data_IF_823486648190
#
_entry.id   IF_823486648190
#
_cell.length_a   1.000
_cell.length_b   1.000
_cell.length_c   1.000
_cell.angle_alpha   90.00
_cell.angle_beta   90.00
_cell.angle_gamma   90.00
#
_symmetry.space_group_name_H-M   'P 1'
#
loop_
_entity.id
_entity.type
_entity.pdbx_description
1 polymer ?
#
# COMPACT_ATOMS: atom_id res chain seq x y z
N UNK A 1 -19.03 -20.06 45.81
CA UNK A 1 -18.02 -18.83 46.04
C UNK A 1 -16.96 -19.42 45.23
N UNK A 2 -16.35 -19.84 44.50
CA UNK A 2 -14.73 -20.16 43.82
C UNK A 2 -14.72 -19.91 42.61
N UNK A 3 -15.68 -19.19 41.91
CA UNK A 3 -15.05 -19.22 40.63
C UNK A 3 -14.39 -17.41 40.20
N UNK A 4 -14.23 -16.74 40.86
CA UNK A 4 -13.69 -15.72 40.08
C UNK A 4 -12.17 -15.36 40.53
N UNK A 5 -11.25 -16.32 40.94
CA UNK A 5 -10.18 -16.68 41.11
C UNK A 5 -8.97 -16.81 39.78
N UNK A 6 -9.72 -17.44 38.97
CA UNK A 6 -8.89 -18.25 37.90
C UNK A 6 -9.11 -17.32 36.40
N UNK A 7 -9.74 -16.42 36.98
CA UNK A 7 -10.08 -15.33 35.21
C UNK A 7 -9.13 -13.91 35.75
N UNK A 8 -8.49 -13.77 37.11
CA UNK A 8 -7.91 -12.57 37.39
C UNK A 8 -6.47 -12.82 37.05
N UNK A 9 -6.05 -14.31 37.82
CA UNK A 9 -5.11 -14.93 37.32
C UNK A 9 -4.30 -15.07 36.02
N UNK A 10 -5.26 -15.09 34.99
CA UNK A 10 -5.11 -15.37 33.62
C UNK A 10 -4.19 -13.88 33.31
N UNK A 11 -5.60 -12.87 33.68
CA UNK A 11 -5.17 -11.66 33.26
C UNK A 11 -3.62 -11.15 33.77
N UNK A 12 -3.49 -11.18 34.86
CA UNK A 12 -2.25 -11.12 35.42
C UNK A 12 -1.09 -11.27 34.83
N UNK A 13 -0.97 -12.77 34.43
CA UNK A 13 0.13 -13.15 33.74
C UNK A 13 0.03 -13.01 32.59
N UNK A 14 -0.80 -12.61 31.94
CA UNK A 14 -0.83 -11.67 30.88
C UNK A 14 -0.48 -10.90 30.46
N UNK A 15 -0.56 -9.78 31.46
CA UNK A 15 0.20 -8.38 32.06
C UNK A 15 1.64 -8.39 32.06
N UNK A 16 1.95 -9.42 33.08
CA UNK A 16 3.36 -9.70 33.43
C UNK A 16 4.45 -10.41 32.46
N UNK A 17 3.87 -11.10 31.44
CA UNK A 17 3.84 -11.74 30.32
C UNK A 17 4.95 -10.42 29.32
N UNK A 18 3.73 -9.21 29.37
CA UNK A 18 4.23 -8.00 28.62
C UNK A 18 5.25 -7.32 29.25
N UNK A 19 5.77 -7.70 30.24
CA UNK A 19 6.81 -6.50 30.96
C UNK A 19 8.04 -6.92 30.27
N UNK A 20 8.34 -8.06 29.69
CA UNK A 20 10.15 -8.74 29.36
C UNK A 20 10.36 -8.94 27.89
N UNK A 21 9.13 -8.17 27.10
CA UNK A 21 10.00 -8.03 25.60
C UNK A 21 10.66 -6.25 25.75
N UNK A 22 11.90 -6.64 25.58
CA UNK A 22 12.80 -5.52 25.30
C UNK A 22 12.12 -4.61 24.23
N UNK A 23 12.62 -3.14 23.87
CA UNK A 23 11.66 -2.67 23.43
C UNK A 23 11.74 -3.10 21.25
N UNK A 24 10.60 -3.72 21.44
CA UNK A 24 10.62 -4.31 19.99
C UNK A 24 10.60 -3.13 19.10
N UNK A 25 11.21 -3.25 17.74
CA UNK A 25 11.68 -2.00 17.19
C UNK A 25 10.72 -2.54 15.77
N UNK A 26 10.23 -1.71 14.99
CA UNK A 26 9.30 -2.33 13.66
C UNK A 26 10.15 -2.11 12.58
N UNK A 27 9.36 -2.90 11.88
CA UNK A 27 9.82 -3.21 10.48
C UNK A 27 11.12 -3.34 10.90
N UNK A 28 11.62 -4.48 11.66
CA UNK A 28 12.58 -4.88 11.93
C UNK A 28 13.85 -4.62 11.91
N UNK A 29 13.98 -5.11 10.20
CA UNK A 29 15.21 -5.06 9.55
C UNK A 29 15.58 -3.73 9.58
N UNK A 30 15.15 -2.87 9.14
CA UNK A 30 15.62 -1.39 9.01
C UNK A 30 15.76 -0.60 10.34
N UNK A 31 14.97 -0.68 11.18
CA UNK A 31 14.95 -0.53 13.13
C UNK A 31 16.36 -0.66 13.85
N UNK A 32 16.54 -2.63 13.32
CA UNK A 32 17.54 -3.01 13.61
C UNK A 32 19.36 -2.26 13.23
N UNK A 33 18.88 -2.26 11.35
CA UNK A 33 20.09 -1.95 11.23
C UNK A 33 20.95 -0.46 11.47
N UNK A 34 19.80 0.18 11.28
CA UNK A 34 20.36 1.81 11.72
C UNK A 34 19.53 2.27 12.92
N UNK A 35 19.16 1.55 14.05
CA UNK A 35 19.24 1.77 15.58
C UNK A 35 18.78 3.23 15.24
N UNK A 36 17.29 3.38 14.80
CA UNK A 36 16.66 4.20 14.60
C UNK A 36 14.55 3.74 14.98
N UNK A 37 14.38 4.69 15.51
CA UNK A 37 12.84 4.34 15.74
C UNK A 37 11.82 4.78 14.50
N UNK A 38 10.88 4.03 14.75
CA UNK A 38 9.60 3.99 13.06
C UNK A 38 9.66 5.34 13.29
N UNK A 39 9.45 6.58 14.26
CA UNK A 39 9.04 8.22 13.58
C UNK A 39 9.85 8.47 12.80
N UNK A 40 11.37 8.16 12.94
CA UNK A 40 12.23 8.46 12.17
C UNK A 40 12.10 8.49 10.67
N UNK A 41 11.46 7.27 9.86
CA UNK A 41 10.99 7.44 8.87
C UNK A 41 9.57 7.45 8.49
N UNK A 42 8.78 7.27 9.88
CA UNK A 42 7.45 7.99 9.49
C UNK A 42 6.37 8.65 10.07
N UNK A 43 5.60 9.34 9.54
CA UNK A 43 4.90 10.49 10.17
C UNK A 43 3.95 9.39 11.03
N UNK A 44 3.05 8.59 11.10
CA UNK A 44 2.58 7.56 11.54
C UNK A 44 2.55 5.93 10.91
N UNK A 45 3.44 5.08 11.25
CA UNK A 45 3.01 3.79 10.23
C UNK A 45 1.77 3.13 9.57
N UNK A 46 2.05 2.45 8.55
CA UNK A 46 2.87 2.59 7.41
C UNK A 46 3.71 3.87 6.55
N UNK A 47 2.65 4.94 6.79
CA UNK A 47 3.21 6.59 6.25
C UNK A 47 4.32 7.24 6.19
N UNK A 48 4.94 7.21 4.65
CA UNK A 48 6.41 7.50 5.05
C UNK A 48 6.86 9.03 5.20
N UNK A 49 7.36 9.46 5.72
CA UNK A 49 7.95 10.93 6.28
C UNK A 49 8.97 11.41 5.38
N UNK A 50 9.24 13.10 5.27
CA UNK A 50 10.62 13.13 4.11
C UNK A 50 11.90 12.37 4.35
N UNK A 51 12.52 11.68 5.20
CA UNK A 51 13.28 10.92 5.52
C UNK A 51 13.57 9.56 4.82
N UNK A 52 11.86 8.91 5.53
CA UNK A 52 11.46 7.84 4.87
C UNK A 52 11.52 7.52 3.41
N UNK A 53 10.31 8.83 2.83
CA UNK A 53 10.76 8.59 1.09
C UNK A 53 12.35 8.87 0.49
N UNK A 54 13.03 9.50 1.37
CA UNK A 54 14.15 9.32 0.82
C UNK A 54 15.16 8.14 0.79
N UNK A 55 15.13 7.66 1.84
CA UNK A 55 15.03 6.07 1.94
C UNK A 55 14.75 5.28 1.50
N UNK A 56 13.28 5.17 0.77
CA UNK A 56 12.76 4.38 0.30
C UNK A 56 13.42 4.73 -1.94
N UNK A 57 13.71 5.57 -2.05
CA UNK A 57 14.46 6.54 -3.25
C UNK A 57 16.02 5.83 -3.40
N UNK A 58 16.32 5.84 -2.57
CA UNK A 58 17.85 5.29 -2.18
C UNK A 58 17.53 4.15 -2.04
N UNK A 59 16.73 2.94 -2.55
CA UNK A 59 16.72 1.56 -2.41
C UNK A 59 17.18 0.80 -0.97
N UNK A 60 15.97 1.40 0.07
CA UNK A 60 16.55 1.18 1.81
C UNK A 60 17.85 1.45 1.96
N UNK A 61 18.41 2.45 1.84
CA UNK A 61 19.43 2.81 2.76
C UNK A 61 19.27 4.53 2.59
N UNK A 62 20.75 4.51 3.46
CA UNK A 62 20.89 6.62 3.60
C UNK A 62 22.24 6.76 2.93
N UNK A 63 22.46 8.31 2.63
CA UNK A 63 23.66 8.39 1.71
C UNK A 63 24.81 8.33 2.65
N UNK A 64 24.76 8.07 3.63
CA UNK A 64 26.12 7.45 4.39
C UNK A 64 26.58 6.04 3.74
N UNK A 65 25.77 5.12 3.53
CA UNK A 65 25.76 4.12 3.30
C UNK A 65 26.60 3.59 1.66
N UNK A 66 25.81 5.19 1.13
CA UNK A 66 26.29 4.71 -0.39
C UNK A 66 28.39 5.25 -0.72
N UNK A 67 28.65 5.95 0.78
CA UNK A 67 30.50 5.89 0.97
C UNK A 67 31.18 5.32 1.08
N UNK A 68 30.46 3.67 1.41
CA UNK A 68 31.32 3.08 2.07
C UNK A 68 31.74 2.12 0.60
N UNK A 69 32.79 1.21 1.18
CA UNK A 69 33.29 0.06 -0.64
C UNK A 69 32.06 -1.07 -0.99
N UNK A 70 32.67 -0.67 -2.10
CA UNK A 70 31.25 -1.24 -3.38
C UNK A 70 31.27 -2.64 -3.34
N UNK A 71 32.47 -3.61 -2.94
CA UNK A 71 32.20 -4.80 -2.81
C UNK A 71 31.68 -6.01 -1.33
N UNK A 72 30.91 -5.19 -0.78
CA UNK A 72 30.87 -6.17 0.38
C UNK A 72 29.31 -6.08 0.72
N UNK A 73 28.62 -6.69 0.87
CA UNK A 73 27.35 -7.60 1.18
C UNK A 73 27.02 -6.75 2.10
N UNK A 74 26.13 -5.78 2.15
CA UNK A 74 25.06 -5.37 3.38
C UNK A 74 24.53 -6.47 4.56
N UNK A 75 23.86 -7.68 3.69
CA UNK A 75 23.82 -8.76 4.11
C UNK A 75 24.07 -9.63 5.05
N UNK A 76 25.75 -9.30 4.92
CA UNK A 76 26.36 -10.45 5.73
C UNK A 76 26.86 -10.08 7.71
N UNK A 77 26.38 -8.72 7.49
CA UNK A 77 26.49 -8.13 8.98
C UNK A 77 24.87 -8.32 9.76
N UNK A 78 23.61 -8.04 8.93
CA UNK A 78 22.47 -8.50 9.62
C UNK A 78 21.51 -8.84 8.80
N UNK A 79 20.92 -10.28 9.10
CA UNK A 79 19.47 -10.65 8.19
C UNK A 79 18.55 -9.65 8.24
N UNK A 80 18.34 -8.79 6.85
CA UNK A 80 17.26 -8.31 7.03
C UNK A 80 15.55 -8.42 6.78
N UNK A 81 15.15 -9.01 7.55
CA UNK A 81 14.20 -9.96 7.78
C UNK A 81 13.51 -8.74 9.13
N UNK A 82 11.80 -8.86 8.27
CA UNK A 82 11.04 -8.25 9.47
C UNK A 82 9.53 -9.02 8.93
N UNK A 83 8.86 -9.12 10.02
CA UNK A 83 7.44 -9.87 9.85
C UNK A 83 6.07 -8.77 10.56
N UNK A 84 4.92 -8.87 10.26
CA UNK A 84 4.08 -8.18 10.71
C UNK A 84 3.06 -9.36 10.90
N UNK A 85 2.41 -8.88 11.80
CA UNK A 85 1.43 -10.03 12.41
C UNK A 85 -0.18 -8.88 12.29
N UNK A 86 -1.04 -9.67 11.60
CA UNK A 86 -2.36 -8.60 11.75
C UNK A 86 -3.74 -9.61 12.50
N UNK A 87 -4.02 -9.02 13.29
CA UNK A 87 -5.09 -9.86 14.30
C UNK A 87 -6.48 -8.75 13.64
N UNK A 88 -7.91 -9.51 13.54
CA UNK A 88 -9.09 -8.86 13.82
C UNK A 88 -9.88 -9.18 14.17
N UNK A 89 -10.10 -8.55 15.60
CA UNK A 89 -10.66 -9.38 16.52
C UNK A 89 -12.08 -9.25 16.55
N UNK A 90 -12.92 -8.18 15.94
CA UNK A 90 -13.58 -7.52 15.25
C UNK A 90 -13.66 -7.51 13.92
N UNK A 91 -14.71 -7.93 12.97
CA UNK A 91 -15.19 -7.53 11.68
C UNK A 91 -16.77 -7.57 11.39
N UNK A 92 -17.29 -6.94 10.85
CA UNK A 92 -18.98 -6.82 11.07
C UNK A 92 -19.50 -5.66 9.83
N UNK A 93 -19.70 -6.21 8.57
CA UNK A 93 -20.34 -6.23 7.32
C UNK A 93 -21.93 -6.18 7.56
N UNK A 94 -22.63 -5.06 7.23
CA UNK A 94 -24.06 -4.71 7.57
C UNK A 94 -24.61 -6.46 7.33
N UNK A 95 -24.44 -6.56 6.13
CA UNK A 95 -24.58 -7.52 4.97
C UNK A 95 -24.59 -8.62 5.49
N UNK A 96 -23.81 -8.95 6.63
CA UNK A 96 -23.09 -10.18 7.15
C UNK A 96 -23.06 -10.62 8.15
N UNK A 97 -22.24 -11.87 8.59
CA UNK A 97 -22.19 -11.79 9.98
C UNK A 97 -20.91 -11.64 10.51
N UNK A 98 -21.02 -11.19 11.65
CA UNK A 98 -19.46 -10.82 12.56
C UNK A 98 -18.91 -11.61 12.37
N UNK A 99 -17.96 -11.28 11.82
CA UNK A 99 -16.03 -12.55 11.94
C UNK A 99 -15.27 -12.28 12.93
N UNK A 100 -14.43 -12.84 13.49
CA UNK A 100 -13.48 -12.59 14.60
C UNK A 100 -12.00 -13.74 13.79
N UNK A 101 -11.01 -13.16 13.30
CA UNK A 101 -10.07 -13.57 13.12
C UNK A 101 -8.89 -13.18 14.08
N UNK A 102 -8.60 -14.19 15.37
CA UNK A 102 -7.57 -14.43 16.32
C UNK A 102 -6.29 -13.93 15.35
N UNK A 103 -5.64 -14.63 14.33
CA UNK A 103 -5.11 -13.78 13.48
C UNK A 103 -5.06 -14.18 11.94
N UNK A 104 -5.08 -13.04 11.33
CA UNK A 104 -5.93 -12.71 9.98
C UNK A 104 -4.71 -12.74 9.12
N UNK A 105 -3.65 -12.25 9.09
CA UNK A 105 -2.54 -12.20 8.12
C UNK A 105 -1.45 -12.34 8.82
N UNK A 106 -0.22 -12.87 8.13
CA UNK A 106 1.15 -13.00 8.41
C UNK A 106 1.88 -12.49 7.17
N UNK A 107 2.28 -11.49 7.08
CA UNK A 107 3.43 -10.87 6.18
C UNK A 107 5.12 -10.87 6.58
N UNK A 108 6.14 -11.34 6.03
CA UNK A 108 7.39 -11.36 6.36
C UNK A 108 8.05 -10.70 5.05
N UNK A 109 9.09 -10.19 5.60
CA UNK A 109 9.54 -9.35 4.69
C UNK A 109 11.55 -9.28 4.73
N UNK A 110 12.09 -9.31 3.53
CA UNK A 110 13.53 -9.45 3.35
C UNK A 110 13.50 -8.04 2.39
N UNK A 111 14.21 -6.99 2.95
CA UNK A 111 14.29 -5.86 2.42
C UNK A 111 15.70 -5.46 2.89
N UNK A 112 15.91 -4.54 1.85
CA UNK A 112 17.48 -3.86 2.46
C UNK A 112 18.39 -3.91 1.04
N UNK A 113 19.60 -3.13 1.37
CA UNK A 113 20.60 -3.01 0.48
C UNK A 113 21.56 -3.84 0.10
N UNK A 114 21.67 -4.91 -0.73
CA UNK A 114 22.70 -6.04 -0.62
C UNK A 114 24.19 -5.76 -1.27
N UNK A 115 23.96 -4.80 -1.37
CA UNK A 115 25.28 -3.52 -1.97
C UNK A 115 25.05 -2.33 -2.37
N UNK A 116 25.99 -1.15 -2.74
CA UNK A 116 25.71 -0.10 -2.95
C UNK A 116 25.15 0.55 -4.54
N UNK A 117 25.05 -0.81 -5.18
CA UNK A 117 23.99 -0.57 -6.23
C UNK A 117 22.91 -1.24 -6.25
N UNK A 118 22.75 -2.57 -5.72
CA UNK A 118 21.23 -3.97 -5.35
C UNK A 118 20.74 -3.46 -4.08
N UNK A 119 19.54 -3.37 -4.31
CA UNK A 119 18.47 -3.77 -2.94
C UNK A 119 17.43 -4.13 -3.74
N UNK A 120 16.80 -5.19 -2.44
CA UNK A 120 15.35 -5.75 -2.76
C UNK A 120 14.71 -5.62 -2.05
N UNK A 121 13.28 -6.02 -1.94
CA UNK A 121 11.77 -5.92 -1.48
C UNK A 121 11.49 -7.07 -1.31
N UNK A 122 11.44 -8.17 -0.69
CA UNK A 122 10.47 -9.49 -0.71
C UNK A 122 9.38 -9.25 0.13
N UNK A 123 8.02 -9.61 -0.47
CA UNK A 123 7.02 -9.82 0.78
C UNK A 123 6.92 -11.29 0.40
N UNK A 124 6.37 -12.00 1.63
CA UNK A 124 5.60 -13.17 1.53
C UNK A 124 4.42 -12.92 2.10
N UNK A 125 3.05 -13.30 1.98
CA UNK A 125 2.05 -13.50 3.08
C UNK A 125 0.86 -14.63 3.33
N UNK A 126 0.47 -14.75 4.28
CA UNK A 126 -0.15 -15.61 4.59
C UNK A 126 -1.80 -15.51 5.07
N UNK A 127 -2.89 -15.54 4.61
CA UNK A 127 -4.43 -15.21 5.10
C UNK A 127 -4.94 -16.11 5.52
N UNK A 128 -5.64 -15.96 6.63
CA UNK A 128 -6.51 -17.41 7.02
C UNK A 128 -8.56 -17.39 5.98
N UNK A 129 -8.06 -16.24 5.40
CA UNK A 129 -9.31 -16.26 4.29
C UNK A 129 -8.78 -17.09 2.81
N UNK A 130 -7.56 -16.94 2.55
CA UNK A 130 -6.73 -18.18 2.07
C UNK A 130 -5.81 -19.61 2.38
N UNK A 131 -6.78 -20.27 3.43
CA UNK A 131 -6.49 -21.53 4.01
C UNK A 131 -4.97 -21.16 4.10
N UNK A 132 -4.18 -19.66 4.66
CA UNK A 132 -2.86 -20.03 4.56
C UNK A 132 -1.99 -20.63 3.92
N UNK A 133 -2.07 -19.85 2.61
CA UNK A 133 -1.60 -20.18 1.19
C UNK A 133 -0.33 -19.44 1.38
N UNK A 134 0.39 -19.12 1.04
CA UNK A 134 1.87 -18.72 1.00
C UNK A 134 1.65 -17.80 -0.36
N UNK A 135 1.81 -16.64 -0.49
CA UNK A 135 1.73 -16.01 -1.72
C UNK A 135 2.96 -15.23 -1.66
N UNK A 136 3.44 -14.31 -2.54
CA UNK A 136 4.32 -13.73 -2.96
C UNK A 136 3.10 -12.13 -3.38
N UNK A 137 3.26 -11.31 -2.42
CA UNK A 137 2.85 -10.24 -2.30
C UNK A 137 3.55 -9.23 -3.07
N UNK A 138 5.38 -9.00 -2.66
CA UNK A 138 6.48 -7.79 -3.57
C UNK A 138 7.14 -9.02 -4.03
N UNK A 139 8.10 -8.67 -5.08
CA UNK A 139 9.15 -9.25 -5.17
C UNK A 139 9.98 -8.00 -6.41
N UNK A 140 10.93 -7.61 -5.61
CA UNK A 140 11.56 -6.28 -5.92
C UNK A 140 13.14 -6.34 -5.93
N UNK A 141 13.49 -5.73 -7.01
CA UNK A 141 15.21 -5.82 -7.47
C UNK A 141 15.25 -4.46 -7.86
N UNK A 142 16.08 -3.50 -7.16
CA UNK A 142 16.45 -2.23 -7.91
C UNK A 142 17.98 -2.99 -8.06
N UNK A 143 18.84 -1.86 -9.49
CA UNK A 143 19.92 -1.23 -9.54
C UNK A 143 19.75 0.21 -9.72
N UNK A 144 20.71 0.58 -8.62
CA UNK A 144 21.09 2.04 -8.95
C UNK A 144 22.71 2.33 -9.16
N UNK A 145 22.11 3.29 -10.57
CA UNK A 145 22.93 3.54 -11.44
C UNK A 145 23.63 5.12 -10.32
N UNK A 146 22.77 6.00 -10.53
CA UNK A 146 23.15 7.25 -9.67
C UNK A 146 21.38 7.84 -8.82
N UNK A 147 21.44 8.89 -8.63
CA UNK A 147 20.10 8.71 -7.51
C UNK A 147 19.45 9.44 -9.12
N UNK A 148 19.58 10.09 -9.82
CA UNK A 148 18.98 10.26 -11.41
C UNK A 148 18.30 9.13 -11.98
N UNK A 149 19.03 8.12 -11.84
CA UNK A 149 18.50 6.66 -12.62
C UNK A 149 18.70 5.22 -11.52
N UNK A 150 17.85 4.23 -12.08
CA UNK A 150 17.70 3.03 -10.86
C UNK A 150 17.11 2.19 -11.61
N UNK A 151 17.25 1.22 -12.15
CA UNK A 151 16.19 0.33 -12.67
C UNK A 151 15.56 -1.22 -11.66
N UNK A 152 14.53 -0.80 -11.90
CA UNK A 152 13.02 -1.90 -10.85
C UNK A 152 13.12 -3.10 -12.10
N UNK A 153 13.09 -4.44 -11.51
CA UNK A 153 12.58 -5.37 -11.98
C UNK A 153 11.68 -5.98 -10.78
N UNK A 154 10.69 -6.17 -11.05
CA UNK A 154 9.54 -6.86 -9.70
C UNK A 154 9.02 -7.63 -10.37
N UNK A 155 7.51 -8.07 -9.51
CA UNK A 155 6.69 -8.45 -9.29
C UNK A 155 6.16 -8.10 -7.96
N UNK A 156 5.16 -7.31 -8.64
CA UNK A 156 4.21 -5.88 -7.76
C UNK A 156 3.17 -5.01 -8.14
N UNK A 157 3.19 -4.50 -7.62
CA UNK A 157 2.92 -2.63 -8.05
C UNK A 157 3.25 -2.15 -9.11
N UNK A 158 3.13 -1.79 -10.44
CA UNK A 158 3.70 -0.90 -11.32
C UNK A 158 4.03 0.32 -10.41
N UNK A 159 3.55 1.18 -9.75
CA UNK A 159 4.51 2.24 -9.36
C UNK A 159 4.89 2.05 -7.83
N UNK A 160 5.72 0.88 -7.47
CA UNK A 160 6.05 0.40 -6.26
C UNK A 160 6.75 1.35 -5.72
N UNK A 161 7.99 2.13 -6.55
CA UNK A 161 8.97 2.66 -5.90
C UNK A 161 8.60 4.06 -6.13
N UNK A 162 7.37 4.51 -6.21
CA UNK A 162 6.68 5.76 -5.88
C UNK A 162 6.98 6.07 -3.42
N UNK A 163 7.28 6.94 -3.92
CA UNK A 163 7.59 6.89 -1.77
C UNK A 163 6.35 7.96 -1.49
N UNK A 164 5.41 8.30 -2.02
CA UNK A 164 4.40 9.61 -1.84
C UNK A 164 2.85 9.21 -1.47
N UNK A 165 3.03 7.52 -1.68
CA UNK A 165 1.91 6.92 -1.18
C UNK A 165 0.42 7.48 -1.62
N UNK A 166 0.07 7.99 -2.38
CA UNK A 166 -0.63 8.87 -2.86
C UNK A 166 -1.63 7.23 -3.79
N UNK A 167 -0.92 6.68 -4.64
CA UNK A 167 -1.31 6.00 -5.67
C UNK A 167 -0.92 4.51 -5.89
N UNK A 168 -0.53 4.25 -4.34
CA UNK A 168 -0.08 3.37 -4.24
C UNK A 168 -0.50 2.31 -2.58
N UNK A 169 -0.73 1.58 -3.24
CA UNK A 169 -1.97 1.10 -1.55
C UNK A 169 -1.02 0.89 -0.33
N UNK A 170 0.08 -0.27 -0.40
CA UNK A 170 0.77 -0.57 -0.07
C UNK A 170 1.39 0.48 1.19
N UNK A 171 1.27 1.56 1.54
CA UNK A 171 1.55 2.71 2.43
C UNK A 171 -0.16 3.10 2.80
N UNK A 172 -1.28 2.18 2.73
CA UNK A 172 -2.65 2.91 3.22
C UNK A 172 -2.73 2.86 4.93
N UNK A 173 -2.97 3.87 5.51
CA UNK A 173 -3.17 3.92 6.92
C UNK A 173 -4.42 3.17 7.18
N UNK A 174 -5.12 2.96 6.15
CA UNK A 174 -7.06 2.50 6.20
C UNK A 174 -6.70 0.84 6.28
N UNK A 175 -7.95 0.34 6.98
CA UNK A 175 -7.81 -1.23 6.94
C UNK A 175 -8.44 -1.27 5.37
N UNK A 176 -9.49 -0.41 4.96
CA UNK A 176 -10.39 -0.34 3.37
C UNK A 176 -9.26 0.16 2.62
N UNK A 177 -9.16 -0.37 1.33
CA UNK A 177 -8.55 -0.37 0.00
C UNK A 177 -9.13 0.89 -0.58
N UNK A 178 -7.66 2.06 -1.17
CA UNK A 178 -8.09 2.67 -1.91
C UNK A 178 -9.26 2.38 -3.19
N UNK A 179 -10.31 3.10 -3.19
CA UNK A 179 -10.71 3.12 -4.97
C UNK A 179 -9.92 3.99 -5.83
N UNK A 180 -8.79 4.56 -5.76
CA UNK A 180 -8.00 4.87 -6.69
C UNK A 180 -7.12 3.96 -7.31
N UNK A 181 -6.80 3.31 -6.80
CA UNK A 181 -5.45 1.82 -7.22
C UNK A 181 -6.09 0.48 -6.99
N UNK A 182 -6.88 0.51 -5.75
CA UNK A 182 -7.45 -1.44 -5.64
C UNK A 182 -8.25 -2.07 -6.59
N UNK A 183 -8.39 -3.51 -6.68
CA UNK A 183 -9.27 -3.94 -7.58
C UNK A 183 -10.89 -4.30 -6.67
N UNK A 184 -10.52 -4.26 -5.86
CA UNK A 184 -12.06 -4.57 -5.00
C UNK A 184 -12.90 -3.29 -5.06
N UNK A 185 -13.74 -2.86 -5.88
CA UNK A 185 -15.05 -2.07 -5.89
C UNK A 185 -14.30 -0.70 -6.35
N UNK A 186 -12.65 -0.61 -6.45
CA UNK A 186 -11.96 0.60 -7.64
C UNK A 186 -12.40 0.87 -8.66
N UNK A 187 -12.58 1.89 -9.74
CA UNK A 187 -12.78 2.35 -10.45
C UNK A 187 -11.90 2.12 -11.79
N UNK A 188 -10.76 2.22 -11.00
CA UNK A 188 -9.36 1.48 -11.74
C UNK A 188 -9.39 -0.14 -12.28
N UNK A 189 -10.25 -0.55 -11.85
CA UNK A 189 -10.66 -2.13 -12.15
C UNK A 189 -11.53 -2.64 -12.43
N UNK A 190 -12.95 -1.73 -12.83
CA UNK A 190 -14.06 -1.43 -13.02
C UNK A 190 -14.09 -2.74 -14.11
N UNK A 191 -14.96 -2.29 -15.09
CA UNK A 191 -15.32 -2.79 -16.28
C UNK A 191 -14.74 -3.52 -16.87
N UNK A 192 -13.27 -3.51 -17.45
CA UNK A 192 -12.10 -3.75 -18.13
C UNK A 192 -11.52 -5.46 -17.09
N UNK A 193 -12.66 -5.69 -16.15
CA UNK A 193 -12.34 -6.84 -15.37
C UNK A 193 -12.92 -8.03 -15.99
N UNK A 194 -14.21 -7.79 -15.57
CA UNK A 194 -15.35 -8.24 -16.37
C UNK A 194 -15.71 -8.27 -18.52
N UNK A 195 -14.73 -7.71 -19.15
CA UNK A 195 -14.77 -7.87 -19.99
C UNK A 195 -13.74 -8.82 -20.65
N UNK A 196 -12.30 -8.62 -20.26
CA UNK A 196 -11.39 -9.37 -20.49
C UNK A 196 -11.59 -11.01 -20.03
N UNK A 197 -12.68 -11.81 -19.84
CA UNK A 197 -12.81 -12.66 -20.00
C UNK A 197 -12.76 -14.08 -18.65
N UNK A 198 -12.18 -13.12 -17.60
CA UNK A 198 -12.16 -13.76 -16.63
C UNK A 198 -12.11 -13.20 -15.19
N UNK A 199 -12.36 -13.78 -14.11
CA UNK A 199 -12.67 -12.73 -13.12
C UNK A 199 -11.54 -12.35 -12.67
N UNK A 200 -10.27 -12.25 -12.99
CA UNK A 200 -9.11 -11.96 -12.20
C UNK A 200 -8.18 -11.46 -13.20
N UNK A 201 -8.88 -10.62 -14.05
CA UNK A 201 -7.98 -9.76 -15.40
C UNK A 201 -8.35 -8.35 -15.22
N UNK A 202 -8.03 -7.46 -14.10
CA UNK A 202 -8.26 -6.45 -13.81
C UNK A 202 -6.92 -5.21 -15.11
N UNK A 203 -7.03 -5.95 -16.08
CA UNK A 203 -5.90 -5.40 -16.52
C UNK A 203 -4.85 -4.24 -16.15
N UNK A 204 -5.64 -3.06 -16.09
CA UNK A 204 -5.88 -1.74 -15.92
C UNK A 204 -5.47 -1.27 -14.59
N UNK A 205 -6.00 -2.41 -13.73
CA UNK A 205 -5.37 -2.17 -12.30
C UNK A 205 -3.97 -1.12 -12.07
N UNK A 206 -4.05 -0.35 -10.89
CA UNK A 206 -2.52 0.33 -10.38
C UNK A 206 -1.88 -0.78 -9.49
N UNK A 207 -3.15 -0.90 -8.61
CA UNK A 207 -2.53 -1.35 -7.36
C UNK A 207 -2.11 -3.05 -7.44
N UNK A 208 -2.85 -3.26 -8.58
CA UNK A 208 -2.69 -5.14 -8.71
C UNK A 208 -1.02 -5.79 -8.86
N UNK A 209 -0.51 -6.87 -8.25
CA UNK A 209 0.66 -7.11 -8.76
C UNK A 209 0.68 -7.65 -9.99
N UNK A 210 1.96 -7.17 -11.19
CA UNK A 210 2.31 -7.62 -11.92
C UNK A 210 4.06 -7.89 -12.79
N UNK A 211 4.25 -8.20 -13.42
CA UNK A 211 5.22 -8.44 -13.73
C UNK A 211 6.05 -6.77 -14.11
N UNK A 212 7.23 -5.90 -13.51
CA UNK A 212 7.61 -4.92 -14.18
C UNK A 212 8.84 -4.70 -14.43
N UNK A 213 9.28 -3.89 -15.35
CA UNK A 213 10.62 -3.20 -15.74
C UNK A 213 10.77 -2.07 -15.60
N UNK A 214 10.90 -1.35 -14.51
CA UNK A 214 10.75 0.25 -14.88
C UNK A 214 12.34 0.80 -14.56
N UNK A 215 12.43 2.08 -14.74
CA UNK A 215 13.25 3.30 -14.62
C UNK A 215 12.53 4.03 -13.58
N UNK A 216 12.91 4.61 -12.53
CA UNK A 216 12.87 5.46 -11.89
C UNK A 216 13.65 6.69 -11.25
N UNK A 217 14.05 7.43 -10.74
CA UNK A 217 14.82 8.28 -9.81
C UNK A 217 14.53 9.63 -9.83
N UNK A 218 15.24 10.50 -9.65
CA UNK A 218 14.83 12.32 -9.08
C UNK A 218 16.22 12.88 -9.89
N UNK A 219 15.37 14.07 -10.27
CA UNK A 219 16.07 15.20 -11.01
C UNK A 219 15.45 16.08 -10.28
N UNK A 220 16.75 16.69 -9.65
CA UNK A 220 16.46 18.16 -8.21
C UNK A 220 15.05 18.11 -8.14
N UNK A 221 14.15 18.94 -8.22
CA UNK A 221 12.65 18.34 -7.49
C UNK A 221 11.76 17.29 -8.03
N UNK A 222 12.28 16.57 -9.35
CA UNK A 222 11.14 16.18 -9.95
C UNK A 222 11.92 14.52 -9.92
N UNK A 223 10.95 13.95 -8.87
CA UNK A 223 11.07 12.25 -9.19
C UNK A 223 9.94 11.72 -10.12
N UNK A 224 10.85 10.36 -11.05
CA UNK A 224 9.73 10.42 -11.99
C UNK A 224 9.83 8.26 -12.07
N UNK A 225 8.88 8.04 -12.21
CA UNK A 225 8.64 6.17 -12.98
C UNK A 225 8.42 6.43 -14.02
N UNK A 226 9.22 5.33 -15.32
CA UNK A 226 8.56 4.74 -16.15
C UNK A 226 9.02 3.58 -16.78
N UNK A 227 7.88 2.94 -17.32
CA UNK A 227 8.20 1.88 -17.93
C UNK A 227 7.24 0.39 -19.01
N UNK A 228 7.80 -1.01 -18.53
CA UNK A 228 6.80 -1.81 -19.45
C UNK A 228 6.42 -2.76 -17.90
N UNK A 229 4.91 -3.14 -18.40
CA UNK A 229 4.62 -3.93 -17.46
C UNK A 229 3.74 -4.96 -18.28
N UNK A 230 3.62 -6.28 -17.33
CA UNK A 230 2.93 -6.84 -18.08
C UNK A 230 0.94 -6.83 -17.49
N UNK A 231 0.54 -7.63 -17.81
CA UNK A 231 -0.94 -7.74 -17.40
C UNK A 231 -1.33 -8.01 -16.25
N UNK A 232 -2.00 -7.22 -15.10
CA UNK A 232 -2.27 -7.41 -13.80
C UNK A 232 -2.81 -9.01 -13.80
N UNK A 233 -2.05 -9.42 -12.52
CA UNK A 233 -2.69 -10.84 -11.88
C UNK A 233 -2.06 -11.69 -13.22
N UNK A 234 -1.39 -11.30 -14.05
CA UNK A 234 -0.67 -12.68 -15.24
C UNK A 234 0.58 -12.66 -14.22
N UNK A 235 1.06 -14.26 -14.18
CA UNK A 235 2.22 -14.93 -13.46
C UNK A 235 3.05 -15.40 -14.75
N UNK A 236 2.22 -15.46 -15.39
CA UNK A 236 3.09 -16.89 -16.88
C UNK A 236 3.59 -15.31 -17.98
N UNK A 237 4.03 -14.24 -18.10
CA UNK A 237 4.73 -13.20 -18.74
C UNK A 237 4.02 -13.32 -20.00
N UNK A 238 2.60 -13.44 -20.48
CA UNK A 238 2.00 -13.17 -21.22
C UNK A 238 2.54 -11.89 -22.37
N UNK A 239 1.95 -12.15 -23.74
CA UNK A 239 2.26 -11.21 -24.57
C UNK A 239 2.04 -9.46 -24.87
N UNK A 240 1.33 -9.22 -23.11
CA UNK A 240 0.36 -8.10 -23.50
C UNK A 240 1.37 -7.34 -22.66
N UNK A 241 1.49 -5.46 -23.38
CA UNK A 241 2.59 -4.79 -22.79
C UNK A 241 1.46 -3.55 -22.34
N UNK A 242 1.86 -3.38 -20.97
CA UNK A 242 1.31 -2.01 -20.91
C UNK A 242 2.42 -1.33 -20.93
N UNK A 243 2.39 0.13 -21.04
CA UNK A 243 3.55 1.51 -20.95
C UNK A 243 2.79 2.09 -19.73
N UNK A 244 3.30 2.12 -18.80
CA UNK A 244 2.76 3.61 -17.84
C UNK A 244 4.34 4.54 -17.56
N UNK A 245 3.79 5.50 -17.20
CA UNK A 245 4.88 6.48 -16.67
C UNK A 245 4.26 7.67 -15.61
N UNK A 246 5.07 8.26 -14.24
CA UNK A 246 4.75 9.01 -13.36
C UNK A 246 5.84 10.20 -13.32
N UNK A 247 5.29 11.12 -13.21
CA UNK A 247 5.92 12.05 -12.44
C UNK A 247 5.77 12.92 -11.71
N UNK A 248 5.93 13.18 -10.39
CA UNK A 248 5.70 13.94 -9.14
C UNK A 248 7.38 15.41 -8.99
N UNK A 249 6.52 16.36 -8.68
CA UNK A 249 6.63 17.56 -8.46
C UNK A 249 7.05 17.87 -6.82
N UNK A 250 7.99 18.05 -6.59
CA UNK A 250 8.45 18.42 -5.23
C UNK A 250 8.43 20.17 -5.16
N UNK A 251 6.84 20.52 -4.50
CA UNK A 251 6.63 22.00 -4.15
C UNK A 251 7.71 22.20 -3.02
N UNK A 252 8.13 21.33 -2.23
CA UNK A 252 9.15 21.40 -1.10
C UNK A 252 9.09 20.13 -0.16
N UNK A 253 9.66 19.84 0.73
CA UNK A 253 10.11 18.31 1.39
C UNK A 253 8.83 18.25 2.02
N UNK A 254 7.57 18.58 2.45
CA UNK A 254 6.58 17.89 2.66
C UNK A 254 5.61 17.85 1.59
N UNK A 255 5.23 18.52 0.71
CA UNK A 255 4.35 18.76 -0.38
C UNK A 255 4.50 18.27 -2.31
N UNK A 256 3.70 17.88 -2.62
CA UNK A 256 4.44 17.39 -3.83
C UNK A 256 2.78 17.21 -4.72
N UNK A 257 2.98 17.24 -6.37
CA UNK A 257 1.81 17.15 -7.16
C UNK A 257 2.17 16.15 -8.07
N UNK A 258 1.10 15.68 -8.69
CA UNK A 258 2.13 14.33 -9.17
C UNK A 258 1.03 13.95 -10.40
N UNK A 259 1.20 13.29 -11.67
CA UNK A 259 0.70 13.35 -12.78
C UNK A 259 1.14 11.35 -13.26
N UNK A 260 -0.18 10.86 -13.74
CA UNK A 260 0.53 9.59 -14.15
C UNK A 260 -0.54 9.26 -15.21
N UNK A 261 0.28 8.30 -16.20
CA UNK A 261 0.04 8.10 -17.63
C UNK A 261 -0.12 6.54 -17.76
N UNK A 262 -0.79 5.79 -17.67
CA UNK A 262 -0.64 4.28 -18.05
C UNK A 262 -1.56 4.17 -19.33
N UNK A 263 -1.04 3.22 -20.39
CA UNK A 263 -1.66 2.44 -21.71
C UNK A 263 -1.55 1.22 -21.75
N UNK A 264 -2.06 0.44 -21.74
CA UNK A 264 -2.02 -0.93 -22.59
C UNK A 264 -3.18 -1.29 -23.40
N UNK A 265 -2.84 -2.85 -23.75
CA UNK A 265 -3.45 -3.64 -24.81
C UNK A 265 -3.64 -4.85 -24.29
N UNK A 266 -4.83 -5.47 -24.14
CA UNK A 266 -5.11 -7.24 -23.44
C UNK A 266 -5.08 -7.79 -25.08
N UNK A 267 -4.61 -8.81 -25.19
CA UNK A 267 -4.85 -9.97 -26.73
C UNK A 267 -5.74 -10.68 -25.86
N UNK A 268 -7.23 -10.64 -26.41
CA UNK A 268 -7.79 -11.54 -25.88
C UNK A 268 -8.53 -12.47 -27.22
N UNK A 269 -9.27 -13.82 -26.64
CA UNK A 269 -9.50 -14.70 -27.70
C UNK A 269 -9.93 -14.26 -28.91
N UNK A 270 -11.06 -13.11 -28.34
CA UNK A 270 -12.14 -12.63 -29.69
C UNK A 270 -11.40 -11.38 -30.41
N UNK A 271 -10.70 -10.39 -29.56
CA UNK A 271 -10.26 -8.96 -30.14
C UNK A 271 -9.32 -8.50 -28.71
N UNK A 272 -8.53 -7.56 -29.64
CA UNK A 272 -7.29 -7.16 -28.83
C UNK A 272 -8.30 -5.21 -28.41
N UNK A 273 -8.35 -5.57 -26.62
CA UNK A 273 -8.38 -4.79 -26.04
C UNK A 273 -8.03 -3.37 -25.61
N UNK A 274 -7.76 -2.45 -25.86
CA UNK A 274 -6.93 -1.04 -25.11
C UNK A 274 -7.49 -0.59 -24.04
N UNK A 275 -6.86 -0.15 -23.35
CA UNK A 275 -7.41 0.72 -22.00
C UNK A 275 -6.24 1.37 -21.89
N UNK A 276 -6.76 2.58 -20.84
CA UNK A 276 -5.75 3.50 -20.15
C UNK A 276 -6.33 4.59 -19.09
N UNK A 277 -5.08 4.98 -18.49
CA UNK A 277 -5.19 5.54 -16.96
C UNK A 277 -4.56 7.01 -17.01
N UNK A 278 -5.20 7.69 -16.88
CA UNK A 278 -4.56 9.03 -16.23
C UNK A 278 -5.27 9.85 -15.52
N UNK A 279 -4.12 9.89 -14.28
CA UNK A 279 -4.42 10.81 -13.46
C UNK A 279 -3.33 11.80 -12.71
N UNK A 280 -4.16 12.39 -11.76
CA UNK A 280 -3.04 13.95 -10.75
C UNK A 280 -3.27 13.53 -9.23
N UNK A 281 -2.34 13.77 -8.56
CA UNK A 281 -2.52 13.34 -7.34
C UNK A 281 -1.74 14.70 -6.32
N UNK A 282 -1.79 14.84 -5.16
CA UNK A 282 -0.95 15.37 -4.42
C UNK A 282 -1.27 15.33 -3.20
N UNK A 283 0.00 15.29 -2.50
CA UNK A 283 0.28 15.05 -1.08
C UNK A 283 1.03 16.09 -0.26
N UNK A 284 0.19 16.44 1.02
CA UNK A 284 0.79 17.38 1.50
C UNK A 284 0.84 17.44 3.41
N UNK A 285 2.00 17.20 4.44
CA UNK A 285 2.40 17.49 5.27
C UNK A 285 2.09 18.70 5.99
N UNK A 286 1.16 19.08 6.76
CA UNK A 286 1.10 20.31 7.30
C UNK A 286 1.49 20.36 9.07
N UNK A 287 2.42 19.70 9.29
CA UNK A 287 2.99 19.61 10.29
C UNK A 287 2.72 18.54 10.84
N UNK A 288 2.02 18.10 11.62
CA UNK A 288 0.96 16.66 12.47
C UNK A 288 -0.24 16.11 11.22
N UNK A 289 -0.40 16.68 10.25
CA UNK A 289 -1.46 16.40 9.90
C UNK A 289 -1.12 15.97 8.31
N UNK A 290 -1.59 15.38 7.44
CA UNK A 290 -1.43 14.96 6.43
C UNK A 290 -2.67 15.19 5.29
N UNK A 291 -2.62 15.57 4.21
CA UNK A 291 -3.84 15.73 3.14
C UNK A 291 -3.08 14.80 1.89
N UNK A 292 -4.19 13.88 1.51
CA UNK A 292 -3.46 12.86 0.02
C UNK A 292 -4.94 13.32 -0.94
N UNK A 293 -5.02 13.96 -2.27
CA UNK A 293 -5.92 14.01 -2.97
C UNK A 293 -5.60 13.17 -4.00
N UNK A 294 -6.10 12.91 -4.74
CA UNK A 294 -6.38 11.86 -6.25
C UNK A 294 -7.45 11.83 -6.88
N UNK A 295 -7.23 12.21 -8.62
CA UNK A 295 -8.07 11.39 -9.41
C UNK A 295 -7.58 11.28 -10.59
N UNK A 296 -8.36 9.91 -10.92
CA UNK A 296 -7.81 8.73 -11.71
C UNK A 296 -9.01 9.09 -12.79
N UNK A 297 -9.11 9.34 -14.27
CA UNK A 297 -10.36 8.84 -15.51
C UNK A 297 -9.02 7.57 -16.04
N UNK A 298 -10.24 6.80 -16.25
CA UNK A 298 -9.67 5.44 -17.18
C UNK A 298 -10.88 5.76 -18.38
N UNK A 299 -10.09 4.91 -19.13
CA UNK A 299 -11.21 3.93 -20.20
C UNK A 299 -10.61 2.44 -20.78
N UNK A 300 -11.58 2.17 -21.46
CA UNK A 300 -11.55 0.69 -21.40
C UNK A 300 -12.33 0.02 -22.57
N UNK A 301 -11.48 -0.61 -23.87
CA UNK A 301 -12.56 -1.00 -24.40
C UNK A 301 -13.22 -2.39 -24.10
N UNK A 302 -14.43 -2.15 -24.74
CA UNK A 302 -15.51 -3.26 -24.90
C UNK A 302 -15.19 -4.17 -25.70
N UNK A 303 -15.59 -5.43 -25.60
CA UNK A 303 -15.79 -6.08 -26.77
C UNK A 303 -17.29 -5.98 -27.76
N UNK A 304 -17.09 -5.72 -28.89
CA UNK A 304 -18.24 -5.50 -29.70
C UNK A 304 -17.45 -4.27 -30.07
N UNK A 305 -16.66 -3.31 -29.68
CA UNK A 305 -16.00 -2.25 -30.71
C UNK A 305 -16.60 -0.67 -29.95
N UNK A 306 -16.96 -0.74 -28.27
CA UNK A 306 -17.55 0.42 -27.35
C UNK A 306 -16.12 0.23 -26.59
N UNK A 307 -16.20 1.99 -25.78
CA UNK A 307 -15.81 2.14 -24.59
C UNK A 307 -15.76 2.37 -23.94
N UNK A 308 -15.57 1.98 -22.39
CA UNK A 308 -16.32 2.98 -21.46
C UNK A 308 -15.28 4.08 -20.65
N UNK A 309 -15.73 5.07 -20.33
CA UNK A 309 -14.91 5.55 -19.44
C UNK A 309 -15.35 6.13 -17.94
N UNK A 310 -14.64 5.97 -17.11
CA UNK A 310 -14.90 6.04 -15.45
C UNK A 310 -13.71 6.95 -15.12
N UNK A 311 -14.20 7.29 -13.59
CA UNK A 311 -13.61 8.52 -12.74
C UNK A 311 -13.67 8.21 -11.39
N UNK A 312 -12.25 8.52 -10.72
CA UNK A 312 -12.69 8.52 -9.67
C UNK A 312 -11.61 9.72 -8.74
N UNK A 313 -12.44 10.18 -7.81
CA UNK A 313 -11.67 11.12 -7.10
C UNK A 313 -11.32 10.79 -5.67
N UNK A 314 -11.11 10.80 -5.13
CA UNK A 314 -10.32 11.13 -3.52
C UNK A 314 -9.56 11.24 -2.92
N UNK A 315 -10.67 11.84 -1.41
CA UNK A 315 -9.55 12.76 -0.59
C UNK A 315 -9.34 12.01 0.85
N UNK A 316 -8.17 12.27 1.64
CA UNK A 316 -7.69 11.60 2.94
C UNK A 316 -6.96 12.68 3.82
N UNK A 317 -7.61 12.52 4.63
CA UNK A 317 -7.05 13.60 5.73
C UNK A 317 -6.73 12.83 6.72
N UNK A 318 -5.37 12.74 7.64
CA UNK A 318 -5.33 12.40 8.52
C UNK A 318 -4.43 13.39 9.89
N UNK A 319 -4.60 13.19 11.29
CA UNK A 319 -3.77 14.24 12.42
C UNK A 319 -2.62 13.17 12.87
N UNK A 320 -1.50 13.16 13.24
CA UNK A 320 -0.85 12.46 13.96
C UNK A 320 -0.98 13.03 15.52
N UNK A 321 -1.10 12.73 16.64
CA UNK A 321 -0.62 13.05 17.41
C UNK A 321 0.79 12.70 18.64
N UNK A 322 1.28 13.15 18.82
CA UNK A 322 2.72 12.79 18.87
C UNK A 322 2.79 13.30 20.54
N UNK A 323 3.66 11.97 21.28
CA UNK A 323 4.29 12.22 22.60
C UNK A 323 5.38 13.83 22.58
N UNK A 324 5.75 13.84 23.78
CA UNK A 324 6.94 14.99 23.62
C UNK A 324 8.24 14.30 22.74
N UNK A 325 8.63 12.93 22.84
CA UNK A 325 9.70 12.63 21.75
C UNK A 325 9.28 12.11 20.95
N UNK A 326 7.83 12.66 19.77
CA UNK A 326 7.74 12.85 18.68
C UNK A 326 7.27 11.64 18.56
N UNK A 327 7.04 10.31 19.35
CA UNK A 327 6.23 9.07 18.57
C UNK A 327 4.92 9.50 18.66
N UNK A 328 4.55 8.39 17.79
CA UNK A 328 2.64 8.31 16.85
C UNK A 328 2.10 8.10 18.44
N UNK A 329 0.72 8.57 18.71
CA UNK A 329 -0.45 8.14 19.80
C UNK A 329 -1.60 8.19 19.29
N UNK A 330 -2.21 9.15 19.16
CA UNK A 330 -3.35 9.01 18.68
C UNK A 330 -3.43 9.12 16.92
N UNK A 331 -3.95 8.51 15.75
CA UNK A 331 -4.25 8.86 14.26
C UNK A 331 -5.42 9.04 13.79
N UNK A 332 -6.39 9.74 14.43
CA UNK A 332 -7.54 9.74 13.54
C UNK A 332 -7.08 10.13 11.85
N UNK A 333 -8.44 9.84 11.11
CA UNK A 333 -8.60 9.55 9.76
C UNK A 333 -9.98 9.65 8.81
N UNK A 334 -9.64 10.48 8.13
CA UNK A 334 -11.19 10.68 7.40
C UNK A 334 -10.59 10.36 5.78
N UNK A 335 -11.49 9.60 5.20
CA UNK A 335 -11.19 9.38 3.31
C UNK A 335 -12.58 9.39 3.07
N UNK A 336 -12.78 10.00 1.92
CA UNK A 336 -14.06 10.48 1.39
C UNK A 336 -13.83 9.91 -0.38
N UNK A 337 -14.67 9.02 -0.99
CA UNK A 337 -14.16 8.84 -2.42
C UNK A 337 -15.36 8.59 -3.48
N UNK A 338 -15.23 9.56 -4.33
CA UNK A 338 -16.40 9.12 -4.90
C UNK A 338 -15.94 9.15 -6.69
N UNK A 339 -16.67 7.88 -7.24
CA UNK A 339 -16.13 7.12 -8.41
C UNK A 339 -17.30 6.88 -9.05
N UNK A 340 -17.11 6.60 -10.32
CA UNK A 340 -18.18 6.24 -11.78
C UNK A 340 -17.75 5.59 -12.27
N UNK A 341 -18.75 4.64 -12.50
CA UNK A 341 -18.65 3.63 -13.83
C UNK A 341 -19.48 3.41 -15.04
N UNK A 342 -19.27 2.90 -16.02
CA UNK A 342 -20.05 2.71 -17.20
C UNK A 342 -20.90 4.15 -17.79
N UNK A 343 -19.41 4.81 -18.17
CA UNK A 343 -19.88 6.48 -18.55
C UNK A 343 -20.80 7.43 -17.77
N UNK A 344 -20.36 7.02 -16.29
CA UNK A 344 -21.18 7.89 -15.32
C UNK A 344 -22.43 7.12 -14.99
N UNK A 345 -22.94 6.51 -15.72
CA UNK A 345 -24.20 6.09 -15.39
C UNK A 345 -24.65 5.01 -13.83
N UNK A 346 -23.20 4.62 -13.27
CA UNK A 346 -23.30 3.56 -12.02
C UNK A 346 -22.36 4.95 -11.23
N UNK A 347 -22.94 5.29 -9.99
CA UNK A 347 -22.35 6.14 -9.22
C UNK A 347 -21.90 5.67 -7.81
N UNK A 348 -20.65 6.06 -7.38
CA UNK A 348 -20.44 5.17 -5.97
C UNK A 348 -19.98 6.31 -5.47
N UNK A 349 -20.36 6.38 -3.69
CA UNK A 349 -19.60 6.94 -3.17
C UNK A 349 -19.09 6.50 -1.43
N UNK A 350 -18.33 6.50 -1.09
CA UNK A 350 -17.67 5.36 0.03
C UNK A 350 -17.09 6.72 1.54
N UNK A 351 -17.06 6.60 2.45
CA UNK A 351 -17.05 7.64 3.52
C UNK A 351 -15.87 6.49 4.53
N UNK A 352 -14.89 6.54 4.55
CA UNK A 352 -13.84 5.85 5.66
C UNK A 352 -13.60 6.90 6.72
N UNK A 353 -14.15 5.91 8.12
CA UNK A 353 -13.88 7.18 9.41
C UNK A 353 -12.35 5.60 10.16
N UNK A 354 -11.61 6.09 10.55
CA UNK A 354 -10.37 5.36 11.05
C UNK A 354 -9.59 6.19 12.39
N UNK A 355 -9.21 5.59 12.96
CA UNK A 355 -8.80 6.13 14.15
C UNK A 355 -7.99 4.61 14.38
N UNK A 356 -6.46 5.13 14.90
CA UNK A 356 -5.06 4.50 15.07
C UNK A 356 -4.61 4.97 16.09
N UNK A 357 -5.01 3.48 17.30
CA UNK A 357 -4.15 4.01 18.71
C UNK A 357 -2.91 2.93 18.50
N UNK A 358 -1.62 3.67 19.13
CA UNK A 358 -0.28 3.13 19.08
C UNK A 358 0.27 2.95 20.45
N UNK A 359 -0.17 2.08 20.73
CA UNK A 359 0.77 1.22 22.37
C UNK A 359 1.83 0.79 22.12
N UNK A 360 3.09 0.83 21.31
CA UNK A 360 4.35 1.48 21.07
C UNK A 360 4.92 1.64 19.33
N UNK A 361 5.57 1.75 19.20
CA UNK A 361 5.57 2.64 17.56
C UNK A 361 5.48 0.84 16.37
N UNK A 362 5.77 -0.07 17.24
CA UNK A 362 5.52 -1.25 16.39
C UNK A 362 4.06 -2.02 16.30
N UNK A 363 3.11 -1.29 17.77
CA UNK A 363 2.26 -2.45 17.80
C UNK A 363 0.75 -1.22 17.70
N UNK A 364 0.17 -1.40 16.88
CA UNK A 364 -1.14 -0.21 16.70
C UNK A 364 -2.36 -1.41 16.46
N UNK A 365 -3.61 -0.50 17.57
CA UNK A 365 -5.16 -0.68 17.22
C UNK A 365 -5.63 0.41 16.56
N UNK A 366 -6.13 -0.08 15.35
CA UNK A 366 -7.20 0.45 14.42
C UNK A 366 -8.32 -0.33 14.72
N UNK A 367 -9.42 1.39 14.44
CA UNK A 367 -10.89 1.20 14.71
C UNK A 367 -11.41 1.49 13.39
N UNK A 368 -11.51 0.84 12.21
CA UNK A 368 -12.39 2.07 11.42
C UNK A 368 -13.46 1.50 10.81
N UNK A 369 -14.50 2.35 10.59
CA UNK A 369 -15.83 2.16 9.97
C UNK A 369 -15.73 2.84 8.46
N UNK A 370 -16.53 1.35 7.92
CA UNK A 370 -16.60 2.40 6.07
C UNK A 370 -18.31 2.17 6.01
N UNK A 371 -18.25 3.19 4.60
CA UNK A 371 -19.59 3.60 4.67
C UNK A 371 -19.87 3.69 3.40
N UNK A 372 -20.79 2.75 2.76
CA UNK A 372 -21.33 3.16 1.30
C UNK A 372 -22.46 4.16 1.47
N UNK A 373 -21.76 5.76 1.45
CA UNK A 373 -22.81 6.92 0.82
C UNK A 373 -24.12 6.52 -0.16
N UNK A 374 -23.09 6.12 -1.12
CA UNK A 374 -24.03 6.14 -2.64
C UNK A 374 -23.68 4.93 -3.23
N UNK A 375 -25.23 4.21 -3.67
CA UNK A 375 -24.79 2.88 -4.68
C UNK A 375 -25.22 3.02 -5.88
N UNK A 376 -25.11 2.11 -6.72
CA UNK A 376 -26.23 2.67 -8.29
C UNK A 376 -27.38 1.42 -7.67
N UNK A 377 -28.42 1.76 -8.25
CA UNK A 377 -29.72 1.14 -8.54
C UNK A 377 -29.56 -0.49 -8.66
N UNK A 378 -30.34 -0.99 -7.53
CA UNK A 378 -29.81 -2.05 -7.31
C UNK A 378 -29.17 -2.77 -6.84
N UNK A 379 -28.34 -1.76 -6.24
CA UNK A 379 -26.56 -2.62 -5.41
C UNK A 379 -27.02 -2.18 -4.43
N UNK A 380 -27.11 -2.98 -3.30
CA UNK A 380 -27.08 -2.89 -1.76
C UNK A 380 -25.54 -1.99 -1.11
N UNK A 381 -26.33 -1.03 -0.06
CA UNK A 381 -25.09 -0.20 0.10
C UNK A 381 -24.68 -1.38 1.55
N UNK A 382 -23.40 -1.60 1.52
CA UNK A 382 -22.60 -2.33 2.61
C UNK A 382 -21.60 -0.96 3.83
N UNK A 383 -21.92 -1.20 5.09
CA UNK A 383 -21.42 -0.88 5.82
C UNK A 383 -20.27 -1.75 6.38
N UNK A 384 -19.54 -1.34 6.97
CA UNK A 384 -18.37 -2.09 7.77
C UNK A 384 -17.77 -1.79 9.08
N UNK A 385 -17.70 -2.35 10.22
CA UNK A 385 -16.74 -1.78 11.33
C UNK A 385 -16.06 -2.65 11.46
N UNK A 386 -14.32 -2.25 11.43
CA UNK A 386 -13.18 -3.45 11.96
C UNK A 386 -12.36 -3.05 13.14
N UNK A 387 -12.41 -3.69 13.93
CA UNK A 387 -11.02 -3.29 14.84
C UNK A 387 -9.44 -4.24 14.44
N UNK A 388 -8.33 -4.09 14.10
CA UNK A 388 -7.47 -4.52 13.75
C UNK A 388 -6.17 -4.28 14.58
N UNK A 389 -5.53 -5.14 15.22
CA UNK A 389 -4.43 -4.78 15.83
C UNK A 389 -3.02 -5.37 14.85
N UNK A 390 -2.47 -4.38 14.44
CA UNK A 390 -1.07 -5.04 14.05
C UNK A 390 0.32 -4.81 14.87
N UNK A 391 0.95 -6.23 14.81
CA UNK A 391 2.17 -6.28 15.39
C UNK A 391 3.30 -6.21 14.40
N UNK A 392 4.55 -5.29 14.31
CA UNK A 392 5.67 -5.37 13.37
C UNK A 392 6.62 -5.77 14.36
N UNK A 393 7.33 -6.96 13.84
CA UNK A 393 8.41 -8.05 14.87
C UNK A 393 9.67 -8.06 13.73
#
# INVERSE_FOLDING_TARGET
MKFINKGLLGATLAILGASWFGTAQAVPAFAHKYEKNCSYCHTAWPQLNAKGRKFKELGYRFKEDLKGNEKEPSYMEEFPLGAILVSRPYDKKSNGDRELHGVHEMELFLAGAVNKQVSTFFEFEAEDENDWAVEVGHAVVNYRVDDAVNLQFSWGPMFFADPYGTIVDHFSPTISHYALVHSEGGIVNGPAAANFGGADNSGGALGDARHNVMVNGRVNKFFYIAGLSGIAGSTTGEKDSVISGRLAYDINDNMMVGALMVRGEYTGAAEDLSFSRTGIDFMGDFGSSRLQVGYITARDDQIGGSSTSDNVFSVQGMHTYKTEKGKPTWVPLARYENYTKNDGDDKYADLVLGVSYYLSENVKTMLEYKSDMSTPSGVDKENRATVQINLGL
#
